data_IF_572048361757
#
_entry.id   IF_572048361757
#
_cell.length_a   1.000
_cell.length_b   1.000
_cell.length_c   1.000
_cell.angle_alpha   90.00
_cell.angle_beta   90.00
_cell.angle_gamma   90.00
#
_symmetry.space_group_name_H-M   'P 1'
#
loop_
_entity.id
_entity.type
_entity.pdbx_description
1 polymer ?
#
# COMPACT_ATOMS: atom_id res chain seq x y z
N UNK A 1 -90.80 12.76 -5.43
CA UNK A 1 -89.93 11.67 -6.16
C UNK A 1 -88.43 12.20 -6.40
N UNK A 2 -87.84 10.95 -5.83
CA UNK A 2 -86.50 10.94 -6.60
C UNK A 2 -85.43 11.77 -7.16
N UNK A 3 -84.38 11.62 -7.15
CA UNK A 3 -83.36 10.71 -6.40
C UNK A 3 -81.87 11.69 -6.68
N UNK A 4 -81.03 11.04 -5.11
CA UNK A 4 -79.25 10.79 -5.46
C UNK A 4 -78.69 12.23 -5.87
N UNK A 5 -77.95 12.49 -4.71
CA UNK A 5 -76.30 13.19 -4.68
C UNK A 5 -75.63 12.17 -5.31
N UNK A 6 -74.51 12.47 -5.87
CA UNK A 6 -72.74 11.71 -5.94
C UNK A 6 -72.16 12.73 -4.65
N UNK A 7 -71.16 12.19 -4.17
CA UNK A 7 -70.06 13.17 -3.41
C UNK A 7 -68.61 13.20 -4.54
N UNK A 8 -67.88 13.76 -4.36
CA UNK A 8 -66.52 13.53 -4.78
C UNK A 8 -65.76 14.82 -3.82
N UNK A 9 -65.03 13.92 -2.72
CA UNK A 9 -64.05 14.47 -2.16
C UNK A 9 -62.98 14.81 -3.42
N UNK A 10 -62.17 16.28 -3.22
CA UNK A 10 -60.92 16.47 -3.88
C UNK A 10 -59.91 16.58 -2.62
N UNK A 11 -59.50 15.20 -2.57
CA UNK A 11 -58.38 15.50 -1.89
C UNK A 11 -56.67 15.69 -2.98
N UNK A 12 -56.03 16.71 -2.65
CA UNK A 12 -54.90 16.98 -3.49
C UNK A 12 -53.73 16.37 -2.71
N UNK A 13 -53.42 15.08 -3.25
CA UNK A 13 -52.09 14.44 -3.11
C UNK A 13 -50.63 15.04 -3.62
N UNK A 14 -50.35 15.49 -2.71
CA UNK A 14 -48.93 15.90 -3.36
C UNK A 14 -48.08 14.65 -3.54
N UNK A 15 -47.31 14.54 -4.88
CA UNK A 15 -47.18 13.33 -4.97
C UNK A 15 -45.60 13.90 -5.11
N UNK A 16 -45.05 13.57 -3.41
CA UNK A 16 -43.14 13.28 -3.90
C UNK A 16 -42.65 12.68 -4.64
N UNK A 17 -42.49 12.82 -5.92
CA UNK A 17 -41.78 11.82 -6.85
C UNK A 17 -40.44 11.40 -5.70
N UNK A 18 -40.30 10.85 -5.03
CA UNK A 18 -38.72 9.95 -4.21
C UNK A 18 -38.47 9.41 -6.01
N UNK A 19 -37.57 10.37 -6.04
CA UNK A 19 -36.65 9.57 -7.34
C UNK A 19 -36.10 8.00 -6.62
N UNK A 20 -36.26 7.36 -6.33
CA UNK A 20 -35.21 6.33 -5.97
C UNK A 20 -34.75 6.22 -7.57
N UNK A 21 -33.16 6.65 -7.42
CA UNK A 21 -32.00 6.04 -8.26
C UNK A 21 -32.56 4.83 -8.21
N UNK A 22 -32.91 4.24 -9.28
CA UNK A 22 -32.60 2.73 -9.50
C UNK A 22 -31.19 2.24 -10.01
N UNK A 23 -30.45 2.42 -8.66
CA UNK A 23 -28.87 1.78 -8.73
C UNK A 23 -29.82 0.54 -9.89
N UNK A 24 -29.44 0.28 -10.87
CA UNK A 24 -29.33 -0.61 -12.02
C UNK A 24 -28.15 -1.98 -11.24
N UNK A 25 -28.50 -3.40 -10.95
CA UNK A 25 -27.45 -4.12 -10.41
C UNK A 25 -26.44 -4.51 -11.34
N UNK A 26 -25.75 -3.00 -11.26
CA UNK A 26 -24.55 -3.73 -11.93
C UNK A 26 -23.59 -4.71 -11.40
N UNK A 27 -23.33 -5.34 -11.88
CA UNK A 27 -21.67 -5.93 -11.99
C UNK A 27 -21.14 -6.10 -10.53
N UNK A 28 -21.51 -6.10 -9.36
CA UNK A 28 -20.74 -5.30 -8.18
C UNK A 28 -20.40 -6.78 -7.68
N UNK A 29 -19.34 -7.57 -7.50
CA UNK A 29 -18.83 -8.28 -6.96
C UNK A 29 -19.29 -8.16 -5.41
N UNK A 30 -18.88 -8.93 -4.39
CA UNK A 30 -19.01 -8.41 -2.76
C UNK A 30 -17.93 -9.55 -2.05
N UNK A 31 -17.45 -8.83 -1.60
CA UNK A 31 -16.66 -9.79 -0.20
C UNK A 31 -17.09 -10.86 0.68
N UNK A 32 -16.76 -12.02 0.16
CA UNK A 32 -16.97 -13.18 1.26
C UNK A 32 -18.63 -13.96 0.01
N UNK A 33 -18.71 -13.26 -0.99
CA UNK A 33 -19.86 -14.06 -2.32
C UNK A 33 -19.13 -15.40 -2.70
N UNK A 34 -19.89 -15.92 -3.11
CA UNK A 34 -19.59 -17.39 -4.07
C UNK A 34 -18.87 -16.97 -5.29
N UNK A 35 -17.74 -17.00 -5.86
CA UNK A 35 -17.65 -17.44 -7.28
C UNK A 35 -18.57 -17.40 -8.44
N UNK A 36 -18.92 -18.78 -8.22
CA UNK A 36 -20.18 -18.63 -9.51
C UNK A 36 -21.21 -17.84 -9.27
N UNK A 37 -21.78 -17.21 -8.06
CA UNK A 37 -22.90 -16.09 -8.57
C UNK A 37 -22.26 -14.89 -8.95
N UNK A 38 -20.89 -14.50 -8.47
CA UNK A 38 -20.46 -13.38 -9.05
C UNK A 38 -20.48 -13.52 -10.15
N UNK A 39 -19.59 -14.57 -11.49
CA UNK A 39 -19.48 -15.07 -12.55
C UNK A 39 -20.49 -14.92 -13.51
N UNK A 40 -21.74 -15.61 -12.98
CA UNK A 40 -23.26 -15.72 -13.51
C UNK A 40 -23.58 -14.11 -13.73
N UNK A 41 -23.28 -13.18 -12.88
CA UNK A 41 -23.59 -11.82 -13.30
C UNK A 41 -22.88 -10.80 -13.68
N UNK A 42 -21.34 -11.11 -13.86
CA UNK A 42 -20.42 -10.68 -14.38
C UNK A 42 -20.41 -10.92 -15.91
N UNK A 43 -20.73 -11.99 -16.19
CA UNK A 43 -21.34 -12.90 -17.27
C UNK A 43 -21.89 -12.89 -18.11
N UNK A 44 -23.16 -12.28 -17.42
CA UNK A 44 -24.50 -12.14 -18.29
C UNK A 44 -24.34 -11.73 -19.47
N UNK A 45 -25.29 -12.14 -20.37
CA UNK A 45 -25.60 -12.16 -21.84
C UNK A 45 -25.91 -10.32 -22.06
N UNK A 46 -27.09 -9.54 -21.13
CA UNK A 46 -27.40 -8.07 -20.75
C UNK A 46 -26.66 -7.23 -20.66
N UNK A 47 -25.78 -7.57 -19.12
CA UNK A 47 -24.72 -6.43 -18.72
C UNK A 47 -23.96 -7.43 -19.00
N UNK A 48 -23.08 -8.12 -19.78
CA UNK A 48 -21.64 -8.48 -18.89
C UNK A 48 -20.37 -7.38 -19.20
N UNK A 49 -19.57 -8.65 -18.63
CA UNK A 49 -17.89 -8.12 -18.51
C UNK A 49 -17.35 -8.56 -19.22
N UNK A 50 -16.21 -8.46 -20.18
CA UNK A 50 -15.44 -9.15 -20.62
C UNK A 50 -14.66 -9.89 -19.65
N UNK A 51 -14.10 -10.91 -19.63
CA UNK A 51 -13.22 -11.62 -18.91
C UNK A 51 -11.85 -11.84 -19.50
N UNK A 52 -10.67 -11.11 -18.86
CA UNK A 52 -9.57 -11.67 -19.65
C UNK A 52 -8.86 -12.89 -19.40
N UNK A 53 -8.97 -13.55 -20.56
CA UNK A 53 -8.13 -15.02 -20.99
C UNK A 53 -6.95 -14.83 -20.99
N UNK A 54 -6.65 -14.61 -21.59
CA UNK A 54 -4.94 -14.56 -22.31
C UNK A 54 -3.80 -14.07 -20.99
N UNK A 55 -2.66 -15.11 -20.51
CA UNK A 55 -1.87 -14.45 -19.36
C UNK A 55 -1.39 -13.19 -19.58
N UNK A 56 -1.39 -13.01 -21.25
CA UNK A 56 -0.30 -11.50 -21.44
C UNK A 56 -1.30 -10.33 -21.11
N UNK A 57 -2.48 -10.48 -21.56
CA UNK A 57 -3.46 -9.49 -20.78
C UNK A 57 -3.55 -9.76 -19.32
N UNK A 58 -3.91 -10.32 -18.55
CA UNK A 58 -3.71 -10.66 -16.71
C UNK A 58 -2.68 -9.49 -16.78
N UNK A 59 -1.30 -9.69 -17.52
CA UNK A 59 -0.03 -9.52 -16.74
C UNK A 59 -0.10 -7.95 -17.12
N UNK A 60 -0.66 -7.77 -17.91
CA UNK A 60 -0.65 -6.06 -18.30
C UNK A 60 -1.69 -5.58 -17.41
N UNK A 61 -2.61 -5.95 -17.09
CA UNK A 61 -3.67 -5.50 -15.91
C UNK A 61 -2.55 -5.92 -14.32
N UNK A 62 -1.91 -6.57 -13.92
CA UNK A 62 -1.31 -6.67 -12.68
C UNK A 62 -0.49 -5.27 -12.90
N UNK A 63 0.67 -5.40 -13.65
CA UNK A 63 1.82 -4.14 -13.51
C UNK A 63 1.00 -2.89 -13.33
N UNK A 64 -0.34 -2.49 -13.86
CA UNK A 64 -0.88 -1.38 -13.30
C UNK A 64 -1.21 -0.99 -12.02
N UNK A 65 -1.53 -2.66 -10.89
CA UNK A 65 -2.03 -2.40 -9.70
C UNK A 65 -1.03 -1.61 -8.93
N UNK A 66 -2.05 -1.04 -7.70
CA UNK A 66 -0.76 -0.64 -7.10
C UNK A 66 -0.36 -1.33 -5.53
N UNK A 67 -1.31 -2.56 -5.80
CA UNK A 67 -0.58 -4.13 -5.16
C UNK A 67 0.40 -5.30 -5.52
N UNK A 68 0.41 -5.06 -7.03
CA UNK A 68 1.37 -5.51 -7.91
C UNK A 68 2.05 -6.97 -7.24
N UNK A 69 2.85 -6.52 -6.88
CA UNK A 69 3.87 -7.21 -5.84
C UNK A 69 3.17 -7.79 -4.66
N UNK A 70 2.21 -7.82 -4.16
CA UNK A 70 1.26 -8.64 -3.60
C UNK A 70 0.93 -10.23 -4.02
N UNK A 71 0.52 -10.29 -5.50
CA UNK A 71 0.07 -11.53 -5.86
C UNK A 71 1.58 -12.66 -5.76
N UNK A 72 3.05 -12.16 -5.76
CA UNK A 72 3.97 -12.86 -5.30
C UNK A 72 3.59 -13.81 -4.24
N UNK A 73 2.91 -13.10 -2.97
CA UNK A 73 2.39 -14.07 -1.58
C UNK A 73 1.28 -14.58 -1.59
N UNK A 74 0.68 -14.50 -2.72
CA UNK A 74 -1.17 -15.16 -1.97
C UNK A 74 -0.56 -16.57 -1.96
N UNK A 75 -1.81 -17.30 -1.06
CA UNK A 75 -1.57 -18.54 -1.06
C UNK A 75 -1.94 -19.03 -2.21
N UNK A 76 -1.39 -20.72 -2.14
CA UNK A 76 -1.91 -21.55 -3.68
C UNK A 76 -2.77 -21.72 -3.86
N UNK A 77 -4.03 -21.41 -3.14
CA UNK A 77 -5.43 -21.74 -3.77
C UNK A 77 -6.00 -20.89 -3.71
N UNK A 78 -5.08 -19.42 -3.93
CA UNK A 78 -6.35 -18.06 -5.04
C UNK A 78 -6.32 -18.20 -6.39
N UNK A 79 -7.21 -17.64 -6.68
CA UNK A 79 -7.91 -17.67 -7.59
C UNK A 79 -7.59 -16.08 -8.35
N UNK A 80 -7.24 -15.16 -9.47
CA UNK A 80 -7.57 -13.91 -9.86
C UNK A 80 -7.77 -13.90 -11.24
N UNK A 81 -9.50 -13.07 -10.92
CA UNK A 81 -9.95 -12.79 -12.31
C UNK A 81 -9.59 -11.39 -12.65
N UNK A 82 -9.66 -10.97 -14.03
CA UNK A 82 -9.60 -9.33 -13.95
C UNK A 82 -10.88 -9.36 -15.38
N UNK A 83 -11.80 -8.29 -14.98
CA UNK A 83 -12.64 -8.23 -16.06
C UNK A 83 -13.00 -6.04 -16.31
N UNK A 84 -12.99 -6.23 -17.70
CA UNK A 84 -13.41 -4.58 -18.31
C UNK A 84 -15.08 -4.55 -18.67
N UNK A 85 -16.07 -3.69 -17.77
CA UNK A 85 -17.24 -3.63 -18.42
C UNK A 85 -17.57 -2.21 -18.72
N UNK A 86 -17.37 -1.50 -19.58
CA UNK A 86 -17.88 -0.56 -20.59
C UNK A 86 -18.82 -0.18 -19.71
N UNK A 87 -19.37 1.44 -19.62
CA UNK A 87 -19.74 2.10 -19.39
C UNK A 87 -21.46 2.01 -19.79
N UNK A 88 -21.73 2.45 -20.99
CA UNK A 88 -22.42 2.43 -22.00
C UNK A 88 -23.04 1.10 -22.66
N UNK A 89 -22.27 -0.10 -22.93
CA UNK A 89 -22.73 -0.96 -23.12
C UNK A 89 -23.49 -1.66 -22.69
N UNK A 90 -24.49 -3.14 -23.23
CA UNK A 90 -24.91 -4.54 -22.69
C UNK A 90 -24.07 -5.48 -22.88
N UNK A 91 -22.57 -5.83 -23.22
CA UNK A 91 -22.08 -6.57 -22.82
C UNK A 91 -20.54 -5.94 -23.53
N UNK A 92 -19.06 -5.97 -22.54
CA UNK A 92 -18.22 -5.70 -23.04
C UNK A 92 -17.13 -6.98 -23.79
N UNK A 93 -16.55 -6.81 -24.53
CA UNK A 93 -15.87 -7.65 -26.01
C UNK A 93 -14.32 -7.63 -25.65
N UNK A 94 -13.68 -8.96 -26.23
CA UNK A 94 -12.19 -8.40 -26.48
C UNK A 94 -11.95 -7.02 -27.09
N UNK A 95 -12.44 -6.73 -28.10
CA UNK A 95 -12.41 -5.62 -29.17
C UNK A 95 -11.96 -4.58 -28.62
N UNK A 96 -13.14 -4.13 -26.95
CA UNK A 96 -13.03 -3.16 -26.18
C UNK A 96 -11.95 -2.70 -25.52
N UNK A 97 -10.80 -3.83 -25.57
CA UNK A 97 -9.64 -4.02 -24.22
C UNK A 97 -8.34 -3.38 -25.22
N UNK A 98 -8.33 -3.60 -26.91
CA UNK A 98 -7.12 -4.27 -27.38
C UNK A 98 -6.63 -2.21 -27.45
N UNK A 99 -7.52 -1.32 -27.27
CA UNK A 99 -6.87 0.15 -27.35
C UNK A 99 -6.84 0.41 -26.03
N UNK A 100 -6.02 0.63 -25.29
CA UNK A 100 -5.55 0.90 -23.51
C UNK A 100 -5.94 2.26 -23.51
N UNK A 101 -5.48 3.18 -24.49
CA UNK A 101 -5.48 4.90 -24.85
C UNK A 101 -7.15 5.38 -24.12
N UNK A 102 -8.33 4.51 -25.12
CA UNK A 102 -9.61 4.75 -25.46
C UNK A 102 -10.50 4.19 -24.65
N UNK A 103 -9.94 3.37 -23.06
CA UNK A 103 -10.90 2.70 -22.38
C UNK A 103 -11.63 3.46 -22.06
N UNK A 104 -12.81 3.46 -22.09
CA UNK A 104 -14.09 3.98 -20.88
C UNK A 104 -14.79 3.25 -20.33
N UNK A 105 -15.11 2.82 -18.98
CA UNK A 105 -15.38 1.92 -18.18
C UNK A 105 -14.76 1.82 -16.65
N UNK A 106 -15.29 0.23 -16.79
CA UNK A 106 -14.83 -0.31 -15.32
C UNK A 106 -13.65 -1.56 -15.44
N UNK A 107 -12.45 -1.21 -14.41
CA UNK A 107 -11.53 -2.11 -14.49
C UNK A 107 -11.66 -2.91 -12.89
N UNK A 108 -12.45 -4.50 -12.69
CA UNK A 108 -12.41 -5.14 -12.06
C UNK A 108 -11.50 -5.99 -11.94
N UNK A 109 -10.74 -6.50 -10.42
CA UNK A 109 -9.78 -7.68 -10.34
C UNK A 109 -10.31 -7.64 -9.09
N UNK A 110 -10.98 -9.35 -9.33
CA UNK A 110 -11.73 -10.02 -8.26
C UNK A 110 -10.66 -11.18 -7.83
N UNK A 111 -10.83 -11.50 -6.55
CA UNK A 111 -9.35 -12.63 -5.91
C UNK A 111 -10.69 -13.84 -5.36
N UNK A 112 -10.58 -14.70 -5.27
CA UNK A 112 -11.02 -15.88 -4.78
C UNK A 112 -10.03 -16.66 -4.22
N UNK A 113 -10.70 -17.02 -3.00
CA UNK A 113 -9.85 -18.37 -2.03
C UNK A 113 -11.71 -19.15 -2.00
N UNK A 114 -11.26 -20.27 -1.74
CA UNK A 114 -12.22 -21.62 -1.85
C UNK A 114 -13.36 -20.94 -1.86
N UNK A 115 -13.48 -21.04 -3.05
CA UNK A 115 -14.69 -20.72 -3.80
C UNK A 115 -15.70 -19.13 -3.23
N UNK A 116 -15.08 -18.28 -2.40
CA UNK A 116 -14.95 -17.02 -2.24
C UNK A 116 -14.65 -15.65 -2.44
N UNK A 117 -14.96 -14.59 -2.64
CA UNK A 117 -14.32 -13.37 -3.19
C UNK A 117 -13.81 -12.69 -1.56
N UNK A 118 -12.31 -12.60 -1.87
CA UNK A 118 -11.76 -12.42 -0.72
C UNK A 118 -10.76 -11.07 -1.06
N UNK A 119 -11.06 -10.27 -2.09
CA UNK A 119 -10.27 -9.28 -2.45
C UNK A 119 -10.89 -8.60 -3.67
N UNK A 120 -11.24 -7.78 -3.81
CA UNK A 120 -11.94 -6.58 -5.13
C UNK A 120 -11.59 -5.18 -5.07
N UNK A 121 -10.80 -5.01 -6.19
CA UNK A 121 -10.36 -4.06 -7.16
C UNK A 121 -11.06 -3.17 -7.98
N UNK A 122 -11.84 -2.02 -7.71
CA UNK A 122 -11.98 -1.43 -8.68
C UNK A 122 -12.08 -0.05 -9.34
N UNK A 123 -11.60 0.22 -10.65
CA UNK A 123 -11.26 1.54 -11.19
C UNK A 123 -11.73 2.01 -12.24
N UNK A 124 -11.97 2.85 -12.54
CA UNK A 124 -12.76 3.50 -13.31
C UNK A 124 -11.97 3.83 -14.56
N UNK A 125 -12.08 3.60 -15.59
CA UNK A 125 -10.89 3.93 -17.20
C UNK A 125 -11.56 5.35 -17.86
N UNK A 126 -10.84 6.33 -18.22
CA UNK A 126 -11.21 7.16 -19.10
C UNK A 126 -11.18 8.29 -18.08
N UNK A 127 -12.76 8.78 -16.93
CA UNK A 127 -13.23 9.16 -16.07
C UNK A 127 -12.87 8.97 -14.78
N UNK A 128 -12.09 9.70 -13.75
CA UNK A 128 -12.18 9.41 -12.31
C UNK A 128 -13.27 9.11 -12.03
N UNK A 129 -13.20 8.24 -10.62
CA UNK A 129 -14.43 7.93 -9.91
C UNK A 129 -14.83 8.73 -9.11
N UNK A 130 -15.96 9.19 -9.56
CA UNK A 130 -16.85 10.06 -8.19
C UNK A 130 -17.46 9.64 -7.51
N UNK A 131 -18.12 10.43 -6.06
CA UNK A 131 -18.26 10.43 -4.73
C UNK A 131 -19.20 9.46 -4.81
N UNK A 132 -20.16 9.40 -5.61
CA UNK A 132 -21.22 8.52 -5.72
C UNK A 132 -21.38 7.53 -5.96
N UNK A 133 -20.72 7.23 -7.19
CA UNK A 133 -19.90 5.72 -7.54
C UNK A 133 -19.53 5.16 -6.31
N UNK A 134 -18.27 5.55 -5.70
CA UNK A 134 -17.67 5.13 -4.86
C UNK A 134 -18.68 4.56 -3.34
N UNK A 135 -19.28 5.74 -2.99
CA UNK A 135 -20.49 5.15 -1.96
C UNK A 135 -21.51 4.17 -2.92
N UNK A 136 -22.00 4.27 -3.71
CA UNK A 136 -22.26 2.83 -4.58
C UNK A 136 -21.77 2.03 -4.04
N UNK A 137 -20.67 1.24 -4.29
CA UNK A 137 -19.98 0.77 -4.03
C UNK A 137 -19.37 -0.20 -2.44
N UNK A 138 -19.34 1.14 -2.43
CA UNK A 138 -19.13 0.78 -0.46
C UNK A 138 -20.57 0.34 0.19
N UNK A 139 -21.48 1.02 -0.78
CA UNK A 139 -23.41 0.30 -0.22
C UNK A 139 -23.33 -0.97 -0.75
N UNK A 140 -23.04 -1.25 -1.50
CA UNK A 140 -23.14 -2.45 -2.37
C UNK A 140 -22.46 -3.56 -1.55
N UNK A 141 -21.22 -2.87 -0.91
CA UNK A 141 -20.50 -4.34 0.22
C UNK A 141 -21.09 -4.43 0.93
N UNK A 142 -21.38 -3.37 1.77
CA UNK A 142 -22.09 -3.03 3.14
C UNK A 142 -23.28 -4.04 3.66
N UNK A 143 -24.00 -4.01 2.51
CA UNK A 143 -25.45 -4.07 1.68
C UNK A 143 -25.43 -6.09 2.13
N UNK A 144 -24.25 -7.01 1.89
CA UNK A 144 -24.10 -8.13 2.55
C UNK A 144 -24.43 -8.77 3.85
N UNK A 145 -24.07 -7.87 4.66
CA UNK A 145 -23.77 -8.10 6.16
C UNK A 145 -25.31 -7.26 7.18
N UNK A 146 -25.48 -7.83 7.75
CA UNK A 146 -27.18 -7.25 8.33
C UNK A 146 -26.37 -6.47 9.53
N UNK A 147 -26.69 -4.99 9.21
CA UNK A 147 -27.11 -3.55 9.77
C UNK A 147 -25.31 -2.88 9.80
N UNK A 148 -24.56 -3.72 8.98
CA UNK A 148 -23.42 -3.32 9.50
C UNK A 148 -23.21 -1.79 8.32
N UNK A 149 -22.46 -1.23 8.88
CA UNK A 149 -21.58 0.02 8.09
C UNK A 149 -20.45 0.57 8.17
N UNK A 150 -20.10 1.05 7.36
CA UNK A 150 -18.76 1.76 6.98
C UNK A 150 -18.52 2.59 8.39
N UNK A 151 -16.50 2.52 8.80
CA UNK A 151 -16.39 3.32 10.08
C UNK A 151 -14.72 3.69 9.18
N UNK A 152 -14.92 5.35 9.47
CA UNK A 152 -13.26 5.80 8.98
C UNK A 152 -12.31 5.40 10.14
N UNK A 153 -10.98 4.61 9.65
CA UNK A 153 -10.22 4.25 10.37
C UNK A 153 -9.41 5.24 10.56
N UNK A 154 -9.24 5.46 11.95
CA UNK A 154 -8.19 6.75 12.48
C UNK A 154 -6.77 6.41 12.74
N UNK A 155 -6.22 5.19 12.12
CA UNK A 155 -4.65 5.22 12.13
C UNK A 155 -3.91 5.96 11.90
N UNK A 156 -3.17 6.69 12.66
CA UNK A 156 -2.10 7.40 12.15
C UNK A 156 -0.54 6.64 12.17
N UNK A 157 0.22 6.42 11.07
CA UNK A 157 1.03 6.52 10.83
C UNK A 157 2.42 6.79 11.69
N UNK A 158 2.93 6.30 12.81
CA UNK A 158 4.09 7.19 13.67
C UNK A 158 5.51 6.91 13.35
N UNK A 159 5.89 7.76 12.07
CA UNK A 159 7.34 7.26 11.75
C UNK A 159 8.08 7.77 12.77
N UNK A 160 8.02 8.61 13.42
CA UNK A 160 8.62 9.00 14.69
C UNK A 160 8.41 9.46 15.87
N UNK A 161 8.10 9.22 17.19
CA UNK A 161 7.18 9.66 18.42
C UNK A 161 8.86 9.73 19.56
N UNK A 162 8.88 10.72 20.21
CA UNK A 162 9.83 11.21 21.23
C UNK A 162 9.06 11.34 22.86
N UNK A 163 9.49 10.75 23.63
CA UNK A 163 9.03 10.41 24.94
C UNK A 163 10.08 10.85 25.85
N UNK A 164 8.86 12.26 26.46
CA UNK A 164 10.12 12.84 27.64
C UNK A 164 9.54 12.84 28.99
N UNK A 165 10.16 12.46 29.76
CA UNK A 165 9.68 12.75 31.06
C UNK A 165 10.72 13.37 32.27
N UNK A 166 10.19 13.30 33.27
CA UNK A 166 10.72 14.04 34.21
C UNK A 166 11.57 13.13 35.38
N UNK A 167 12.46 12.75 36.04
CA UNK A 167 13.24 11.96 37.06
C UNK A 167 13.89 12.75 37.50
N UNK A 168 14.01 12.97 39.10
CA UNK A 168 14.63 13.92 40.00
C UNK A 168 14.37 15.26 39.03
N UNK A 169 13.58 15.94 39.10
CA UNK A 169 13.24 17.26 38.66
C UNK A 169 13.83 17.54 37.14
N UNK A 170 14.71 16.64 36.89
CA UNK A 170 15.03 16.54 35.44
C UNK A 170 14.16 16.29 33.74
N UNK A 171 14.04 16.73 33.42
CA UNK A 171 13.69 16.23 32.01
C UNK A 171 14.75 15.05 31.82
N UNK A 172 14.09 14.10 31.04
CA UNK A 172 14.70 12.90 30.21
C UNK A 172 14.07 12.41 28.99
N UNK A 173 14.94 12.06 28.02
CA UNK A 173 14.37 11.25 27.31
C UNK A 173 13.96 10.00 27.55
N UNK A 174 12.18 9.49 26.89
CA UNK A 174 12.23 8.53 27.41
C UNK A 174 12.21 7.35 26.57
N UNK A 175 12.88 5.81 26.56
CA UNK A 175 12.67 5.05 25.26
C UNK A 175 11.91 4.07 26.03
N UNK A 176 11.40 3.02 25.00
CA UNK A 176 10.43 1.58 25.18
C UNK A 176 11.67 0.58 25.51
N UNK A 177 12.26 -0.24 26.07
CA UNK A 177 12.80 -1.41 26.87
C UNK A 177 12.26 -2.36 25.51
N UNK A 178 12.96 -3.20 25.47
CA UNK A 178 12.22 -4.85 24.71
C UNK A 178 11.02 -5.15 25.56
N UNK A 179 10.70 -4.77 26.72
CA UNK A 179 9.29 -5.23 26.79
C UNK A 179 7.99 -4.32 26.56
N UNK A 180 8.17 -3.13 25.91
CA UNK A 180 7.75 -1.64 25.23
C UNK A 180 7.16 -0.72 26.72
N UNK A 181 8.14 -1.30 27.81
CA UNK A 181 8.19 -0.34 28.82
C UNK A 181 8.81 1.07 28.54
N UNK A 182 8.42 2.31 28.78
CA UNK A 182 8.81 3.54 28.93
C UNK A 182 10.10 3.51 30.40
N UNK A 183 10.95 3.78 29.61
CA UNK A 183 12.22 3.89 30.85
C UNK A 183 13.21 4.64 30.19
N UNK A 184 14.04 5.57 31.20
CA UNK A 184 14.35 6.73 31.27
C UNK A 184 15.85 6.28 30.05
N UNK A 185 16.15 7.11 29.02
CA UNK A 185 17.12 6.40 27.83
C UNK A 185 18.28 6.38 28.82
N UNK A 186 18.72 6.52 29.82
CA UNK A 186 19.69 6.75 30.71
C UNK A 186 20.21 5.34 31.52
N UNK A 187 18.84 4.49 31.97
CA UNK A 187 18.81 3.74 32.19
C UNK A 187 18.68 1.98 31.56
N UNK A 188 18.40 2.63 30.28
CA UNK A 188 18.62 1.19 29.15
C UNK A 188 20.23 0.64 29.57
N UNK A 189 20.29 -0.48 29.10
CA UNK A 189 21.92 -1.22 28.97
C UNK A 189 22.03 -1.73 27.12
N UNK A 190 21.17 -1.91 26.78
CA UNK A 190 21.02 -2.82 25.86
C UNK A 190 21.14 -1.75 24.35
N UNK A 191 22.18 -1.62 23.40
CA UNK A 191 22.16 -0.81 22.22
C UNK A 191 21.28 -0.81 21.25
N UNK A 192 21.02 -1.97 21.22
CA UNK A 192 19.28 -1.76 20.70
C UNK A 192 18.03 -1.03 20.79
N UNK A 193 18.19 -0.69 21.96
CA UNK A 193 17.30 -0.38 22.77
C UNK A 193 17.50 1.24 22.71
N UNK A 194 18.58 1.78 22.70
CA UNK A 194 19.12 3.57 22.05
C UNK A 194 19.10 3.84 21.10
N UNK A 195 19.70 2.74 20.12
CA UNK A 195 19.69 3.13 18.88
C UNK A 195 18.49 3.75 18.24
N UNK A 196 18.45 5.09 17.66
CA UNK A 196 17.36 5.70 16.84
C UNK A 196 17.38 5.10 15.43
N UNK A 197 16.24 3.39 15.39
CA UNK A 197 15.43 2.83 14.40
C UNK A 197 14.72 3.43 13.87
N UNK A 198 14.42 3.20 12.23
CA UNK A 198 12.98 3.40 11.90
C UNK A 198 12.47 2.28 12.05
N UNK A 199 11.07 2.69 12.41
CA UNK A 199 9.59 1.94 12.56
C UNK A 199 9.63 1.24 11.40
N UNK A 200 9.89 2.02 9.65
CA UNK A 200 10.01 0.93 8.54
C UNK A 200 10.20 -0.71 8.64
N UNK A 201 9.44 -1.30 8.57
CA UNK A 201 10.58 -2.93 8.06
C UNK A 201 10.14 -3.09 7.04
N UNK A 202 10.94 -3.46 6.42
CA UNK A 202 10.91 -3.90 4.69
C UNK A 202 11.24 -5.69 4.52
N UNK A 203 10.67 -6.47 4.11
CA UNK A 203 10.87 -7.48 3.48
C UNK A 203 11.34 -7.54 2.31
N UNK A 204 12.17 -8.66 1.80
CA UNK A 204 12.17 -9.76 0.26
C UNK A 204 11.11 -10.17 0.51
N UNK A 205 10.47 -10.01 -0.63
CA UNK A 205 9.40 -10.87 -1.28
C UNK A 205 9.96 -11.94 -1.51
N UNK A 206 9.41 -12.96 -0.60
CA UNK A 206 9.58 -14.96 -1.35
C UNK A 206 8.25 -14.94 -1.83
N UNK A 207 8.30 -16.52 -3.40
CA UNK A 207 7.13 -16.84 -3.69
C UNK A 207 6.77 -18.12 -2.07
N UNK A 208 5.82 -18.18 -1.45
CA UNK A 208 5.17 -19.72 -1.15
C UNK A 208 5.44 -21.00 -1.43
N UNK A 209 5.89 -21.70 -0.69
CA UNK A 209 6.67 -22.90 -1.26
C UNK A 209 5.55 -23.75 -1.62
N UNK A 210 4.26 -23.82 -1.31
CA UNK A 210 3.40 -23.94 -1.96
C UNK A 210 2.99 -23.68 -3.17
N UNK A 211 2.86 -22.48 -3.31
CA UNK A 211 2.68 -21.92 -4.36
C UNK A 211 3.64 -22.47 -5.72
N UNK A 212 5.09 -22.47 -5.18
CA UNK A 212 5.83 -22.80 -6.47
C UNK A 212 5.60 -24.59 -6.60
N UNK A 213 5.15 -25.39 -5.74
CA UNK A 213 4.95 -26.77 -5.87
C UNK A 213 3.70 -26.86 -6.78
N UNK A 214 2.82 -25.74 -7.35
CA UNK A 214 2.04 -26.17 -8.00
C UNK A 214 2.10 -26.22 -9.54
N UNK A 215 1.53 -27.68 -10.20
CA UNK A 215 1.98 -28.03 -11.64
C UNK A 215 1.38 -27.46 -12.37
N UNK A 216 0.60 -26.53 -12.48
CA UNK A 216 1.03 -25.15 -13.64
C UNK A 216 1.88 -23.77 -12.93
N UNK A 217 2.60 -23.69 -11.90
CA UNK A 217 3.57 -22.96 -11.80
C UNK A 217 3.55 -22.04 -12.34
N UNK A 218 4.43 -22.49 -13.67
CA UNK A 218 4.95 -21.48 -14.82
C UNK A 218 4.21 -20.65 -15.63
N UNK A 219 2.66 -20.56 -15.29
CA UNK A 219 1.82 -20.03 -16.21
C UNK A 219 1.04 -19.44 -15.12
N UNK A 220 1.36 -19.07 -14.01
CA UNK A 220 1.02 -18.14 -12.92
C UNK A 220 1.40 -16.95 -13.03
N UNK A 221 0.53 -16.36 -12.42
CA UNK A 221 0.66 -14.86 -12.27
C UNK A 221 2.22 -14.30 -11.56
N UNK A 222 2.15 -14.90 -10.27
CA UNK A 222 3.33 -14.80 -9.20
C UNK A 222 4.99 -15.43 -9.90
N UNK A 223 5.04 -16.27 -11.09
CA UNK A 223 6.04 -16.59 -11.46
C UNK A 223 6.26 -15.89 -12.75
N UNK A 224 5.06 -15.15 -13.67
CA UNK A 224 4.99 -14.44 -14.86
C UNK A 224 5.67 -12.77 -14.09
N UNK A 225 5.17 -12.86 -13.22
CA UNK A 225 5.66 -11.42 -12.72
C UNK A 225 7.20 -11.32 -12.07
N UNK A 226 7.68 -12.80 -11.11
CA UNK A 226 8.99 -13.09 -10.82
C UNK A 226 9.62 -12.82 -12.23
N UNK A 227 9.36 -13.56 -13.22
CA UNK A 227 10.29 -13.78 -14.88
C UNK A 227 10.35 -12.21 -15.22
N UNK A 228 9.51 -11.40 -15.37
CA UNK A 228 9.52 -9.93 -15.55
C UNK A 228 10.62 -8.93 -14.78
N UNK A 229 10.41 -9.30 -13.55
CA UNK A 229 11.40 -8.66 -12.84
C UNK A 229 13.11 -9.11 -12.83
N UNK A 230 13.20 -10.40 -13.29
CA UNK A 230 14.26 -10.82 -13.69
C UNK A 230 14.80 -10.17 -14.72
N UNK A 231 14.14 -10.30 -15.46
CA UNK A 231 14.41 -9.60 -16.36
C UNK A 231 15.00 -8.05 -17.07
N UNK A 232 13.89 -7.73 -16.16
CA UNK A 232 14.44 -5.85 -15.48
C UNK A 232 16.04 -5.69 -14.55
N UNK A 233 15.76 -6.72 -13.86
CA UNK A 233 16.98 -6.77 -12.87
C UNK A 233 18.32 -7.26 -13.78
N UNK A 234 18.33 -7.97 -14.61
CA UNK A 234 19.48 -8.12 -15.81
C UNK A 234 19.94 -7.40 -15.92
N UNK A 235 19.02 -6.40 -16.87
CA UNK A 235 18.94 -5.34 -17.84
C UNK A 235 19.75 -4.31 -17.01
N UNK A 236 19.10 -4.08 -15.91
CA UNK A 236 19.66 -2.82 -14.86
C UNK A 236 21.44 -3.19 -14.48
N UNK A 237 21.19 -4.83 -14.11
CA UNK A 237 22.85 -4.94 -13.98
C UNK A 237 23.71 -5.07 -15.19
N UNK A 238 23.49 -5.18 -16.19
CA UNK A 238 24.21 -5.46 -17.22
C UNK A 238 24.41 -3.87 -17.62
N UNK A 239 23.74 -2.51 -17.65
CA UNK A 239 23.80 -1.41 -17.92
C UNK A 239 24.94 -1.24 -16.30
N UNK A 240 24.79 -1.52 -15.57
CA UNK A 240 26.00 -1.22 -14.07
C UNK A 240 27.05 -1.43 -14.76
N UNK A 241 27.28 -2.82 -15.07
CA UNK A 241 29.11 -3.32 -15.52
C UNK A 241 29.41 -2.80 -16.73
N UNK A 242 28.55 -2.22 -17.47
CA UNK A 242 28.80 -1.55 -19.26
C UNK A 242 29.43 0.03 -18.62
N UNK A 243 28.76 0.46 -17.31
CA UNK A 243 29.21 1.82 -17.02
C UNK A 243 30.74 1.57 -16.01
N UNK A 244 30.33 0.62 -15.37
CA UNK A 244 31.55 0.40 -14.26
C UNK A 244 33.22 0.46 -15.23
N UNK A 245 32.88 -0.82 -16.28
CA UNK A 245 34.06 -0.82 -17.27
C UNK A 245 34.18 0.40 -17.99
N UNK A 246 33.18 1.12 -18.89
CA UNK A 246 33.45 2.67 -19.24
C UNK A 246 34.18 3.58 -18.66
N UNK A 247 33.64 3.24 -16.76
CA UNK A 247 34.52 4.09 -15.64
C UNK A 247 36.23 3.58 -15.55
N UNK A 248 36.15 2.85 -15.49
CA UNK A 248 37.34 2.10 -15.61
C UNK A 248 38.77 2.19 -16.55
N UNK A 249 38.27 1.91 -18.04
CA UNK A 249 38.45 2.13 -19.20
C UNK A 249 38.95 3.76 -19.05
N UNK A 250 38.13 4.64 -18.66
CA UNK A 250 38.49 6.18 -18.16
C UNK A 250 39.57 6.40 -17.34
N UNK A 251 39.68 6.01 -16.17
CA UNK A 251 40.70 5.90 -15.62
C UNK A 251 42.01 5.81 -16.22
N UNK A 252 41.82 4.26 -16.89
CA UNK A 252 43.31 4.32 -17.54
C UNK A 252 43.66 4.35 -18.61
N UNK A 253 42.64 5.50 -19.42
CA UNK A 253 43.09 5.98 -20.42
C UNK A 253 44.20 6.90 -20.42
N UNK A 254 45.37 7.06 -21.74
CA UNK A 254 46.18 8.10 -21.52
C UNK A 254 45.66 9.70 -21.41
N UNK A 255 45.85 10.20 -21.21
CA UNK A 255 44.96 12.23 -21.03
C UNK A 255 45.40 12.15 -22.59
N UNK A 256 44.22 12.40 -23.38
CA UNK A 256 44.26 12.70 -24.72
C UNK A 256 44.44 14.65 -24.72
N UNK A 257 45.69 15.16 -25.59
CA UNK A 257 46.12 16.21 -25.66
C UNK A 257 45.16 16.76 -26.98
N UNK A 258 44.48 16.41 -26.74
CA UNK A 258 43.17 16.74 -28.07
C UNK A 258 42.13 16.75 -27.61
N UNK A 259 41.38 17.87 -26.66
CA UNK A 259 40.55 18.94 -26.64
C UNK A 259 40.24 19.83 -25.59
N UNK A 260 41.14 20.79 -25.59
CA UNK A 260 40.76 21.97 -24.55
C UNK A 260 40.02 22.66 -25.25
N UNK A 261 39.12 22.88 -25.95
CA UNK A 261 38.64 23.80 -26.43
C UNK A 261 36.59 23.66 -26.78
N UNK A 262 35.99 23.90 -25.98
CA UNK A 262 34.77 23.57 -25.05
C UNK A 262 34.09 22.44 -24.06
N UNK A 263 34.95 22.85 -23.03
CA UNK A 263 34.11 22.41 -21.98
C UNK A 263 33.49 23.75 -21.89
N UNK A 264 32.25 23.64 -22.01
CA UNK A 264 31.42 24.67 -21.68
C UNK A 264 31.13 24.20 -19.76
N UNK A 265 30.97 25.21 -18.95
CA UNK A 265 30.64 25.29 -17.83
C UNK A 265 29.92 24.17 -17.33
N UNK A 266 30.89 22.91 -17.05
CA UNK A 266 30.20 21.91 -16.28
C UNK A 266 30.70 21.82 -14.96
N UNK A 267 29.38 23.15 -14.17
CA UNK A 267 29.19 23.08 -12.93
C UNK A 267 29.70 21.41 -12.15
N UNK A 268 31.08 21.55 -11.87
CA UNK A 268 31.22 20.84 -10.99
C UNK A 268 30.47 20.89 -9.50
N UNK A 269 29.49 20.17 -9.59
CA UNK A 269 29.47 20.50 -8.03
C UNK A 269 29.69 19.42 -7.36
N UNK A 270 30.42 20.26 -6.51
CA UNK A 270 31.35 20.10 -5.50
C UNK A 270 30.33 19.64 -4.28
N UNK A 271 30.37 18.33 -4.20
CA UNK A 271 29.19 18.15 -3.26
C UNK A 271 29.47 18.78 -1.83
N UNK A 272 27.99 19.05 -1.56
CA UNK A 272 28.15 20.55 -0.31
C UNK A 272 28.36 19.48 0.54
N UNK A 273 29.40 19.51 1.05
CA UNK A 273 29.90 19.26 2.58
C UNK A 273 29.20 19.56 3.36
N UNK A 274 28.02 19.10 3.82
CA UNK A 274 27.06 19.32 4.89
C UNK A 274 27.61 19.58 6.34
N UNK A 275 27.98 20.61 6.90
CA UNK A 275 28.16 21.03 8.14
C UNK A 275 28.26 19.69 9.32
N UNK A 276 29.18 19.20 10.21
CA UNK A 276 29.38 18.43 11.10
C UNK A 276 27.76 18.15 11.75
N UNK A 277 26.97 19.15 11.77
CA UNK A 277 25.63 19.19 13.21
C UNK A 277 24.39 19.05 11.50
N UNK A 278 24.79 19.11 10.68
CA UNK A 278 23.35 19.31 9.40
C UNK A 278 22.55 18.42 9.75
N UNK A 279 21.02 18.44 10.04
CA UNK A 279 20.47 17.80 10.26
C UNK A 279 20.13 16.49 11.15
N UNK A 280 21.05 16.78 12.13
CA UNK A 280 21.17 15.43 12.84
C UNK A 280 20.03 16.08 13.87
N UNK A 281 19.73 16.89 14.47
CA UNK A 281 18.40 17.33 15.46
C UNK A 281 17.59 18.15 14.55
N UNK A 282 15.71 17.58 15.07
CA UNK A 282 14.75 18.50 14.76
C UNK A 282 14.31 19.42 16.11
N UNK A 283 14.15 20.58 16.25
CA UNK A 283 13.70 21.68 16.92
C UNK A 283 12.01 21.07 17.06
N UNK A 284 11.27 20.49 18.42
CA UNK A 284 10.35 20.39 18.70
C UNK A 284 9.99 21.26 19.46
N UNK A 285 8.93 22.42 19.67
CA UNK A 285 8.49 23.21 20.41
C UNK A 285 7.16 22.53 21.35
N UNK A 286 7.07 22.63 22.59
CA UNK A 286 6.35 22.54 23.42
C UNK A 286 6.00 23.62 24.18
N UNK A 287 4.45 23.40 24.29
CA UNK A 287 3.81 24.24 25.30
C UNK A 287 3.31 23.87 26.71
N UNK A 288 4.31 23.17 27.49
CA UNK A 288 4.42 22.54 28.68
C UNK A 288 4.27 23.41 29.55
N UNK A 289 3.57 23.99 30.41
CA UNK A 289 3.49 24.46 31.62
C UNK A 289 4.17 23.36 32.66
N UNK A 290 5.21 24.38 32.83
CA UNK A 290 6.16 23.12 34.14
C UNK A 290 5.23 23.76 35.63
N UNK A 291 4.79 23.19 35.86
CA UNK A 291 3.69 23.27 37.20
C UNK A 291 4.50 23.53 38.38
N UNK A 292 5.67 22.88 38.51
CA UNK A 292 6.03 23.23 39.53
C UNK A 292 7.01 24.44 39.64
N UNK A 293 7.69 24.62 38.33
CA UNK A 293 8.14 26.25 38.46
C UNK A 293 7.24 27.15 38.70
N UNK A 294 6.13 26.73 37.94
CA UNK A 294 5.00 28.09 37.56
C UNK A 294 4.25 28.46 39.03
N UNK A 295 4.65 27.40 39.86
CA UNK A 295 4.18 27.66 41.26
C UNK A 295 4.53 28.16 42.55
N UNK A 296 6.45 27.77 42.01
CA UNK A 296 7.38 28.64 43.05
C UNK A 296 7.60 30.03 42.65
N UNK A 297 7.58 30.64 40.97
CA UNK A 297 7.76 31.88 40.87
C UNK A 297 6.58 32.66 40.20
N UNK A 298 5.37 32.68 40.58
CA UNK A 298 4.07 33.02 41.03
C UNK A 298 3.87 33.83 38.95
N UNK A 299 2.88 32.61 38.41
CA UNK A 299 2.07 32.66 37.11
C UNK A 299 2.93 32.97 36.11
N UNK A 300 4.43 32.06 35.85
CA UNK A 300 5.04 32.46 34.56
C UNK A 300 4.30 31.10 33.63
N UNK A 301 4.79 31.46 32.38
CA UNK A 301 3.92 30.77 30.98
C UNK A 301 5.64 30.60 30.41
N UNK A 302 6.38 29.28 30.58
CA UNK A 302 7.92 28.75 29.95
C UNK A 302 7.18 28.43 28.31
N UNK A 303 7.88 28.88 27.47
CA UNK A 303 7.80 27.69 26.39
C UNK A 303 9.40 27.27 26.57
N UNK A 304 9.04 25.64 26.13
CA UNK A 304 10.36 24.70 26.24
C UNK A 304 10.41 24.69 24.64
N UNK A 305 11.47 25.02 23.92
CA UNK A 305 11.98 24.29 22.88
C UNK A 305 12.62 23.20 22.93
N UNK A 306 12.74 22.17 22.43
CA UNK A 306 13.70 20.76 22.61
C UNK A 306 14.68 20.85 21.49
N UNK A 307 15.41 20.29 21.10
CA UNK A 307 16.24 19.79 20.07
C UNK A 307 16.38 18.36 20.76
N UNK A 308 15.33 17.46 19.66
CA UNK A 308 16.23 16.05 19.42
C UNK A 308 16.81 15.29 18.22
N UNK A 309 17.11 14.00 18.14
CA UNK A 309 17.72 13.54 17.77
C UNK A 309 16.89 13.25 16.35
N UNK A 310 17.01 13.65 14.92
CA UNK A 310 16.40 13.36 13.98
C UNK A 310 17.50 12.63 12.93
N UNK A 311 18.65 11.10 13.68
CA UNK A 311 19.06 10.49 12.90
C UNK A 311 18.38 8.87 12.88
N UNK A 312 17.77 8.11 11.52
CA UNK A 312 17.11 7.00 11.85
C UNK A 312 17.76 6.00 11.22
N UNK A 313 18.18 4.69 12.06
CA UNK A 313 18.48 3.45 11.46
C UNK A 313 18.07 2.89 10.74
N UNK A 314 18.17 1.83 9.56
CA UNK A 314 17.11 0.88 8.83
C UNK A 314 15.87 1.35 8.01
N UNK A 315 15.50 0.62 7.98
CA UNK A 315 14.09 0.23 6.82
C UNK A 315 14.61 0.84 5.40
N UNK A 316 15.46 0.59 4.58
CA UNK A 316 15.66 0.29 3.49
C UNK A 316 16.36 -0.70 3.12
N UNK A 317 16.06 -1.99 2.07
CA UNK A 317 16.80 -2.75 1.82
C UNK A 317 18.43 -2.12 1.18
N UNK A 318 19.32 -3.51 1.27
CA UNK A 318 20.68 -3.15 0.60
C UNK A 318 20.45 -2.57 -0.70
N UNK A 319 20.63 -1.44 -1.30
CA UNK A 319 20.86 -1.29 -3.06
C UNK A 319 21.87 -1.50 -3.48
N UNK A 320 21.97 -3.05 -3.53
CA UNK A 320 22.92 -3.62 -4.07
C UNK A 320 22.72 -3.87 -5.83
N UNK A 321 23.05 -3.74 -7.11
CA UNK A 321 22.90 -4.09 -8.16
C UNK A 321 23.57 -5.16 -8.50
N UNK A 322 22.50 -6.32 -7.77
CA UNK A 322 22.86 -7.81 -8.86
C UNK A 322 22.01 -8.74 -9.83
N UNK A 323 22.59 -9.51 -10.28
CA UNK A 323 21.63 -10.15 -11.28
C UNK A 323 20.18 -11.08 -11.27
N UNK A 324 20.14 -11.19 -9.38
CA UNK A 324 19.15 -11.82 -9.10
C UNK A 324 17.87 -10.73 -8.37
N UNK A 325 16.88 -11.25 -8.48
CA UNK A 325 15.16 -9.99 -7.96
C UNK A 325 15.59 -10.29 -6.74
N UNK A 326 15.44 -9.34 -6.13
CA UNK A 326 15.70 -9.04 -4.72
C UNK A 326 13.89 -8.22 -4.77
N UNK A 327 12.57 -8.61 -4.94
CA UNK A 327 11.76 -7.84 -4.63
C UNK A 327 11.48 -7.61 -3.36
N UNK A 328 11.04 -6.13 -3.04
CA UNK A 328 11.41 -5.58 -1.35
C UNK A 328 9.68 -5.12 -1.54
N UNK A 329 8.84 -5.38 -0.38
CA UNK A 329 8.32 -4.63 0.11
C UNK A 329 8.34 -3.95 1.66
N UNK A 330 7.67 -3.00 2.02
CA UNK A 330 7.24 -2.74 2.98
C UNK A 330 6.12 -3.08 4.15
N UNK A 331 6.06 -3.60 5.60
CA UNK A 331 5.51 -4.12 6.02
C UNK A 331 4.64 -3.03 6.55
N UNK A 332 3.51 -2.63 6.09
CA UNK A 332 2.52 -1.44 6.87
C UNK A 332 2.72 -1.13 8.49
N UNK A 333 2.77 -0.06 9.03
CA UNK A 333 2.87 0.22 9.90
C UNK A 333 1.80 0.44 11.10
N UNK A 334 0.92 -0.38 10.36
CA UNK A 334 -0.86 -0.34 10.71
C UNK A 334 -0.61 -2.08 10.69
N UNK A 335 -1.05 -2.30 12.49
CA UNK A 335 -0.83 -3.40 12.92
C UNK A 335 -2.09 -4.48 12.14
N UNK A 336 -1.74 -5.63 12.31
CA UNK A 336 -2.79 -6.83 11.68
C UNK A 336 -3.02 -6.30 10.10
N UNK A 337 -2.73 -5.57 9.27
CA UNK A 337 -3.13 -5.55 7.78
C UNK A 337 -1.47 -5.91 6.93
N UNK A 338 -1.58 -6.67 5.72
CA UNK A 338 -0.80 -5.99 4.47
C UNK A 338 -0.87 -5.42 3.41
N UNK A 339 -1.97 -4.93 3.72
CA UNK A 339 -2.09 -3.94 2.53
C UNK A 339 -2.50 -2.53 3.10
N UNK A 340 -2.86 -2.46 4.17
CA UNK A 340 -3.35 -0.86 4.93
C UNK A 340 -4.79 -0.36 4.84
N UNK A 341 -5.54 -0.24 5.61
CA UNK A 341 -6.53 0.38 5.01
C UNK A 341 -7.41 2.02 5.80
N UNK A 342 -8.12 2.12 5.26
CA UNK A 342 -8.51 3.57 4.88
C UNK A 342 -10.08 3.72 5.68
N UNK A 343 -10.98 2.62 5.56
CA UNK A 343 -11.97 2.04 5.92
C UNK A 343 -12.11 0.80 6.21
N UNK A 344 -13.22 0.79 7.42
CA UNK A 344 -13.28 -1.02 7.80
C UNK A 344 -15.20 -0.87 8.21
N UNK A 345 -15.71 -2.07 7.59
CA UNK A 345 -16.92 -2.69 8.12
C UNK A 345 -17.62 -2.07 9.50
N UNK A 346 -18.63 -1.96 10.13
CA UNK A 346 -18.48 -1.97 11.72
C UNK A 346 -18.28 -3.08 12.64
N UNK A 347 -18.50 -4.43 11.53
CA UNK A 347 -18.13 -5.52 12.04
C UNK A 347 -17.09 -6.50 12.14
N UNK A 348 -15.68 -5.76 11.10
CA UNK A 348 -14.81 -5.67 10.90
C UNK A 348 -14.61 -7.27 10.45
N UNK A 349 -15.72 -7.24 9.55
CA UNK A 349 -15.14 -8.12 8.51
C UNK A 349 -14.42 -7.88 7.11
N UNK A 350 -14.90 -6.98 7.06
CA UNK A 350 -14.24 -6.24 5.54
C UNK A 350 -13.32 -4.82 5.65
N UNK A 351 -12.55 -4.43 5.23
CA UNK A 351 -11.58 -3.73 4.65
C UNK A 351 -11.86 -3.21 3.12
N UNK A 352 -11.20 -1.33 3.43
CA UNK A 352 -11.32 -0.70 2.44
C UNK A 352 -10.05 0.40 1.69
N UNK A 353 -9.65 0.43 1.41
CA UNK A 353 -7.89 0.87 0.69
C UNK A 353 -8.63 1.47 -0.13
N UNK A 354 -8.28 3.22 -0.31
CA UNK A 354 -8.72 4.32 -1.31
C UNK A 354 -7.24 4.45 -1.74
N UNK A 355 -7.44 4.50 -3.45
CA UNK A 355 -6.18 4.84 -4.52
C UNK A 355 -6.86 6.21 -5.11
N UNK A 356 -5.85 6.80 -5.66
CA UNK A 356 -5.94 7.92 -6.61
C UNK A 356 -7.44 7.96 -7.68
N UNK A 357 -7.72 7.02 -8.31
CA UNK A 357 -8.83 6.55 -8.45
C UNK A 357 -9.53 5.35 -8.95
N UNK A 358 -9.51 5.04 -7.94
CA UNK A 358 -10.08 3.39 -7.33
C UNK A 358 -10.03 3.17 -6.08
N UNK A 359 -10.33 1.79 -5.79
CA UNK A 359 -10.87 1.49 -4.08
C UNK A 359 -10.66 -0.04 -3.92
N UNK A 360 -9.84 -0.64 -3.25
CA UNK A 360 -9.76 -1.65 -2.76
C UNK A 360 -10.55 -2.27 -1.93
N UNK A 361 -11.42 -3.50 -1.88
CA UNK A 361 -12.14 -4.07 -0.82
C UNK A 361 -11.34 -5.40 -0.57
N UNK A 362 -11.35 -5.34 0.85
CA UNK A 362 -10.70 -7.05 1.17
C UNK A 362 -11.18 -7.78 2.51
N UNK A 363 -11.11 -9.00 2.51
CA UNK A 363 -11.74 -9.70 3.40
C UNK A 363 -10.24 -9.38 5.17
N UNK A 364 -11.24 -9.19 6.34
CA UNK A 364 -10.01 -8.99 6.91
C UNK A 364 -9.08 -10.29 7.44
N UNK A 365 -9.90 -11.61 6.90
CA UNK A 365 -9.31 -13.04 7.49
C UNK A 365 -7.97 -12.76 6.73
N UNK A 366 -8.54 -13.11 5.07
CA UNK A 366 -7.33 -12.96 4.14
C UNK A 366 -5.84 -12.03 4.42
N UNK A 367 -6.47 -10.10 4.71
CA UNK A 367 -5.73 -9.62 5.22
C UNK A 367 -4.58 -10.09 6.24
N UNK A 368 -5.17 -10.51 7.21
CA UNK A 368 -4.31 -11.32 8.31
C UNK A 368 -3.69 -12.21 7.96
N UNK A 369 -4.03 -13.15 6.92
CA UNK A 369 -3.20 -14.60 6.38
C UNK A 369 -2.07 -13.48 5.92
N UNK A 370 -2.30 -12.44 4.91
CA UNK A 370 -1.08 -12.08 4.14
C UNK A 370 -0.24 -11.35 4.74
N UNK A 371 -0.71 -10.94 6.43
CA UNK A 371 0.30 -10.32 6.98
C UNK A 371 1.04 -11.23 7.72
N UNK A 372 0.62 -11.98 8.07
CA UNK A 372 1.17 -13.37 9.11
C UNK A 372 2.34 -13.82 8.46
N UNK A 373 2.42 -14.08 7.00
CA UNK A 373 3.25 -14.23 5.91
C UNK A 373 4.27 -13.19 5.82
N UNK A 374 4.06 -11.78 5.52
CA UNK A 374 5.09 -11.01 5.59
C UNK A 374 5.98 -11.15 7.16
N UNK A 375 5.51 -11.58 8.43
CA UNK A 375 5.47 -10.87 9.79
C UNK A 375 6.55 -12.63 9.46
N UNK A 376 6.18 -13.59 8.79
CA UNK A 376 7.09 -14.89 9.05
C UNK A 376 8.47 -14.74 8.38
N UNK A 377 8.56 -13.87 7.11
CA UNK A 377 9.60 -13.37 6.06
C UNK A 377 10.38 -12.31 6.98
N UNK A 378 9.54 -11.69 7.38
CA UNK A 378 10.58 -10.46 8.48
C UNK A 378 11.26 -11.25 9.56
N UNK A 379 11.09 -12.40 10.14
CA UNK A 379 11.71 -13.13 10.77
C UNK A 379 12.37 -13.87 10.39
N UNK A 380 12.16 -14.59 9.65
CA UNK A 380 13.41 -15.80 8.53
C UNK A 380 14.43 -14.67 8.33
N UNK A 381 14.20 -13.74 7.68
CA UNK A 381 15.37 -12.82 7.21
C UNK A 381 16.00 -12.03 8.09
N UNK A 382 15.66 -11.89 9.79
CA UNK A 382 16.26 -11.43 10.72
C UNK A 382 18.05 -12.07 10.71
N UNK A 383 17.92 -13.25 10.62
CA UNK A 383 19.21 -14.10 10.78
C UNK A 383 20.40 -13.15 9.59
N UNK A 384 19.40 -13.52 8.51
CA UNK A 384 20.62 -13.31 6.86
C UNK A 384 20.77 -11.59 6.92
N UNK A 385 19.80 -10.55 7.74
CA UNK A 385 20.62 -9.37 7.52
C UNK A 385 21.54 -9.28 8.81
N UNK A 386 21.87 -10.08 9.96
CA UNK A 386 22.60 -10.03 11.12
C UNK A 386 23.56 -10.92 10.06
N UNK A 387 23.93 -11.08 9.48
CA UNK A 387 25.19 -11.67 8.31
C UNK A 387 25.91 -10.64 7.70
N UNK A 388 24.61 -10.73 7.14
CA UNK A 388 24.67 -9.50 5.76
C UNK A 388 25.67 -8.14 6.56
N UNK A 389 25.25 -7.82 7.93
CA UNK A 389 25.66 -7.22 8.20
C UNK A 389 27.22 -6.94 8.68
N UNK A 390 27.49 -8.15 9.35
CA UNK A 390 28.63 -8.96 10.20
C UNK A 390 29.42 -8.91 8.54
N UNK A 391 29.25 -9.35 7.47
CA UNK A 391 30.05 -9.43 6.46
C UNK A 391 30.46 -7.99 6.10
N UNK A 392 29.43 -6.99 6.21
CA UNK A 392 29.99 -5.70 5.64
C UNK A 392 31.08 -5.51 6.39
N UNK A 393 30.74 -5.34 8.08
CA UNK A 393 31.43 -4.75 8.57
C UNK A 393 32.73 -5.53 9.15
N UNK A 394 33.25 -7.00 8.29
CA UNK A 394 34.40 -7.23 8.39
C UNK A 394 35.59 -6.54 6.74
N UNK A 395 34.43 -5.29 6.27
CA UNK A 395 35.45 -4.62 5.18
C UNK A 395 35.81 -3.93 5.60
N UNK A 396 35.85 -3.27 7.16
CA UNK A 396 36.61 -2.83 7.97
C UNK A 396 37.23 -3.16 9.16
#
# INVERSE_FOLDING_TARGET
MSRTLPHSLFFRALAVATATAALSPLAHSRIGEAKNAIESRLNSKVNGAYQYSAIEDKMREVMELPYKKMFVIFPSDVQTSFYFKRAEATQSVNADTIQQHDLFGWELNLITQDNKSVLEFYRRHGDPMTVEELKGLMNSIASMRDGAYWKKNEYVPVSQQWEIGVKNGKIVQMLRDKDGKLTPAGELKDLDEILPMSNTRFIYIDVPPAVQSLVNYNQSIPFKYMEQEQRAAYEKYRNYVEKQSAYSAAKTAAPSKRNSAKKGDQKITVKRVNPADAYTFRGIESTFCDIESSLKDGNKLSIIKYSLPDVLFGGKPIAKIEKEVRLTENIPQQPDTAFGYDYELSDGSVRAKLFRNAVLFFDAGFDRQMRNYMESLYKEQQAEREKEAKTSLNLF
#
